data_IF_171536469096
#
_entry.id   IF_171536469096
#
_cell.length_a   1.000
_cell.length_b   1.000
_cell.length_c   1.000
_cell.angle_alpha   90.00
_cell.angle_beta   90.00
_cell.angle_gamma   90.00
#
_symmetry.space_group_name_H-M   'P 1'
#
loop_
_entity.id
_entity.type
_entity.pdbx_description
1 polymer ?
#
# COMPACT_ATOMS: atom_id res chain seq x y z
N UNK A 1 -7.19 9.21 3.04
CA UNK A 1 -6.57 10.37 2.83
C UNK A 1 -5.11 10.14 3.51
N UNK A 2 -3.65 10.28 3.02
CA UNK A 2 -2.54 10.15 4.00
C UNK A 2 -1.74 11.38 4.12
N UNK A 3 -1.55 11.36 5.06
CA UNK A 3 -0.10 12.26 5.47
C UNK A 3 1.28 11.44 5.23
N UNK A 4 2.39 12.30 4.97
CA UNK A 4 3.80 12.14 4.66
C UNK A 4 4.11 11.44 5.71
N UNK A 5 3.94 12.17 7.05
CA UNK A 5 4.45 12.43 8.15
C UNK A 5 3.68 11.86 9.48
N UNK A 6 2.86 10.98 9.37
CA UNK A 6 1.87 10.02 9.90
C UNK A 6 2.94 9.58 10.72
N UNK A 7 2.78 9.57 12.16
CA UNK A 7 4.05 8.67 13.28
C UNK A 7 3.53 7.54 13.57
N UNK A 8 1.97 7.24 13.03
CA UNK A 8 1.64 5.84 13.24
C UNK A 8 1.43 5.13 11.83
N UNK A 9 1.31 5.90 10.59
CA UNK A 9 1.32 5.09 9.29
C UNK A 9 1.70 5.48 8.03
N UNK A 10 3.28 4.84 7.97
CA UNK A 10 3.29 5.15 6.83
C UNK A 10 2.90 5.02 5.76
N UNK A 11 3.15 5.71 4.52
CA UNK A 11 2.50 6.02 3.66
C UNK A 11 1.91 5.05 2.53
N UNK A 12 2.94 3.89 2.49
CA UNK A 12 3.15 3.07 1.87
C UNK A 12 1.84 1.81 2.16
N UNK A 13 1.69 1.83 3.35
CA UNK A 13 0.78 1.24 4.44
C UNK A 13 -0.82 1.93 3.20
N UNK A 14 -0.75 3.13 3.48
CA UNK A 14 -2.30 3.46 3.44
C UNK A 14 -2.57 3.22 1.73
N UNK A 15 -1.75 3.35 0.78
CA UNK A 15 -1.48 3.30 -0.52
C UNK A 15 -1.84 1.13 -0.70
N UNK A 16 -1.42 0.27 0.21
CA UNK A 16 -1.57 -0.83 -0.05
C UNK A 16 -2.56 -1.21 0.64
N UNK A 17 -3.99 -0.08 1.99
CA UNK A 17 -5.10 -0.84 2.06
C UNK A 17 -6.41 0.47 0.83
N UNK A 18 -5.43 1.26 0.39
CA UNK A 18 -6.47 1.92 -0.78
C UNK A 18 -6.64 1.21 -1.79
N UNK A 19 -5.49 0.23 -2.16
CA UNK A 19 -5.63 -0.55 -3.18
C UNK A 19 -6.59 -1.79 -3.28
N UNK A 20 -6.48 -2.46 -1.98
CA UNK A 20 -7.17 -3.41 -1.31
C UNK A 20 -8.68 -2.81 -1.32
N UNK A 21 -8.79 -2.14 -0.63
CA UNK A 21 -10.40 -1.25 -0.54
C UNK A 21 -10.78 -1.00 -1.79
N UNK A 22 -10.10 -0.67 -2.91
CA UNK A 22 -10.68 -0.33 -3.79
C UNK A 22 -11.00 1.60 -3.60
N UNK A 23 -10.40 2.09 -2.64
CA UNK A 23 -10.25 3.31 -2.14
C UNK A 23 -9.92 4.34 -3.05
N UNK A 24 -10.05 5.53 -2.91
CA UNK A 24 -9.39 6.80 -3.48
C UNK A 24 -7.82 6.93 -2.36
N UNK A 25 -7.32 7.23 -2.64
CA UNK A 25 -5.96 7.53 -1.81
C UNK A 25 -5.61 9.19 -2.02
N UNK A 26 -5.99 9.88 -1.53
CA UNK A 26 -5.89 11.53 -1.32
C UNK A 26 -4.55 11.51 -0.33
N UNK A 27 -3.49 11.99 -0.77
CA UNK A 27 -1.84 12.46 -0.47
C UNK A 27 -2.13 14.37 0.06
N UNK A 28 -2.07 14.33 1.13
CA UNK A 28 -2.33 15.97 2.34
C UNK A 28 -0.92 16.44 2.28
N UNK A 29 0.01 15.87 1.93
CA UNK A 29 1.46 16.43 2.36
C UNK A 29 2.29 16.20 3.54
N UNK A 30 2.58 17.15 4.23
CA UNK A 30 3.42 17.08 6.32
C UNK A 30 2.18 17.43 7.06
N UNK A 31 0.82 16.38 7.23
CA UNK A 31 -0.43 16.92 7.85
C UNK A 31 -0.22 15.94 9.02
N UNK A 32 1.14 15.51 9.86
CA UNK A 32 0.79 14.42 10.80
C UNK A 32 0.09 13.29 10.49
N UNK A 33 -0.66 13.41 12.25
CA UNK A 33 -1.97 12.65 12.87
C UNK A 33 -3.06 13.30 12.25
N UNK A 34 -3.59 12.87 11.07
CA UNK A 34 -4.87 13.77 10.89
C UNK A 34 -6.04 13.65 11.89
N UNK A 35 -5.85 14.68 13.11
CA UNK A 35 -6.89 15.06 14.38
C UNK A 35 -6.48 16.39 14.53
N UNK A 36 -6.99 16.45 15.72
CA UNK A 36 -7.38 17.84 16.07
C UNK A 36 -6.29 18.94 16.40
N UNK A 37 -4.88 17.99 17.18
CA UNK A 37 -4.20 18.46 17.74
C UNK A 37 -2.89 18.94 16.41
N UNK A 38 -3.35 18.12 15.26
CA UNK A 38 -2.30 18.55 13.88
C UNK A 38 -3.11 19.12 12.90
N UNK A 39 -4.12 20.20 13.81
CA UNK A 39 -4.62 21.14 13.35
C UNK A 39 -6.13 21.06 12.35
N UNK A 40 -6.25 19.65 12.17
CA UNK A 40 -7.81 19.08 11.65
C UNK A 40 -9.07 19.37 12.25
N UNK A 41 -9.12 20.69 13.40
CA UNK A 41 -10.41 20.94 14.48
C UNK A 41 -11.66 20.97 13.22
N UNK A 42 -11.98 22.48 12.66
CA UNK A 42 -12.23 23.16 11.80
C UNK A 42 -11.68 22.88 10.40
N UNK A 43 -11.89 21.43 9.52
CA UNK A 43 -11.65 21.60 8.08
C UNK A 43 -12.47 21.36 7.01
N UNK A 44 -12.60 23.14 6.75
CA UNK A 44 -13.28 23.11 5.69
C UNK A 44 -12.96 22.40 4.40
N UNK A 45 -11.54 21.83 3.86
CA UNK A 45 -11.54 20.91 2.85
C UNK A 45 -11.41 19.17 2.87
N UNK A 46 -11.40 19.11 3.85
CA UNK A 46 -12.48 17.72 4.51
C UNK A 46 -13.91 17.57 4.38
N UNK A 47 -14.30 19.09 4.34
CA UNK A 47 -16.07 19.09 4.10
C UNK A 47 -15.88 19.01 2.47
N UNK A 48 -15.24 19.74 2.17
CA UNK A 48 -15.63 19.53 0.29
C UNK A 48 -14.94 18.38 -0.13
N UNK A 49 -13.77 17.63 0.40
CA UNK A 49 -13.77 16.06 -0.05
C UNK A 49 -14.88 15.01 0.52
N UNK A 50 -15.67 15.76 1.48
CA UNK A 50 -16.67 15.22 1.76
C UNK A 50 -18.26 14.93 0.90
N UNK A 51 -18.15 16.50 0.14
CA UNK A 51 -19.25 16.67 -0.64
C UNK A 51 -18.61 16.14 -2.05
N UNK A 52 -17.10 16.16 -2.57
CA UNK A 52 -17.17 15.43 -3.43
C UNK A 52 -17.52 13.80 -3.59
N UNK A 53 -17.30 13.24 -2.37
CA UNK A 53 -17.83 12.07 -2.22
C UNK A 53 -19.18 11.47 -2.29
N UNK A 54 -20.26 12.44 -2.06
CA UNK A 54 -21.18 12.44 -2.27
C UNK A 54 -21.98 12.87 -3.01
N UNK A 55 -20.77 13.63 -4.44
CA UNK A 55 -21.55 14.22 -5.40
C UNK A 55 -20.76 12.63 -6.79
N UNK A 56 -20.11 11.66 -6.42
CA UNK A 56 -19.59 10.58 -7.21
C UNK A 56 -18.19 11.51 -7.95
N UNK A 57 -18.11 12.45 -7.36
CA UNK A 57 -16.51 12.76 -7.94
C UNK A 57 -15.64 12.45 -8.29
N UNK A 58 -15.62 11.36 -6.95
CA UNK A 58 -13.85 10.62 -6.80
C UNK A 58 -14.22 9.53 -7.97
N UNK A 59 -13.62 9.66 -9.10
CA UNK A 59 -13.80 8.65 -10.60
C UNK A 59 -12.47 8.01 -9.65
N UNK A 60 -12.66 6.30 -9.94
CA UNK A 60 -11.56 5.37 -9.57
C UNK A 60 -10.95 5.63 -10.63
N UNK A 61 -9.51 5.96 -10.62
CA UNK A 61 -8.40 5.84 -11.55
C UNK A 61 -8.35 4.01 -11.59
N UNK A 62 -8.69 3.40 -12.97
CA UNK A 62 -8.21 1.96 -12.39
C UNK A 62 -6.42 2.17 -12.45
N UNK A 63 -6.31 1.94 -11.28
CA UNK A 63 -4.72 1.05 -11.01
C UNK A 63 -4.48 -0.11 -11.47
N UNK A 64 -4.08 -0.48 -13.01
CA UNK A 64 -3.32 -1.57 -13.51
C UNK A 64 -2.95 -2.17 -12.05
N UNK A 65 -3.46 -3.37 -11.51
CA UNK A 65 -2.70 -4.11 -10.58
C UNK A 65 -0.92 -4.65 -11.42
N UNK A 66 0.09 -3.81 -10.78
CA UNK A 66 1.19 -4.53 -10.91
C UNK A 66 0.88 -6.08 -11.31
N UNK A 67 1.40 -6.71 -12.21
CA UNK A 67 1.91 -7.90 -12.28
C UNK A 67 2.72 -8.38 -10.99
N UNK A 68 2.02 -9.46 -9.95
CA UNK A 68 2.91 -9.82 -9.11
C UNK A 68 4.17 -10.12 -9.56
N UNK A 69 5.52 -9.62 -9.41
CA UNK A 69 6.82 -10.08 -9.74
C UNK A 69 6.84 -11.68 -9.66
N UNK A 70 6.83 -12.77 -10.37
CA UNK A 70 6.95 -14.52 -10.52
C UNK A 70 7.84 -14.62 -9.23
N UNK A 71 7.76 -14.62 -8.60
CA UNK A 71 8.79 -15.29 -7.78
C UNK A 71 9.24 -16.38 -8.40
N UNK A 72 10.60 -16.58 -8.77
CA UNK A 72 11.44 -17.92 -9.69
C UNK A 72 11.18 -18.85 -8.45
N UNK A 73 11.02 -19.98 -8.67
CA UNK A 73 10.95 -20.75 -7.70
C UNK A 73 12.70 -21.49 -7.15
N UNK A 74 12.79 -20.94 -5.99
CA UNK A 74 14.24 -21.12 -5.31
C UNK A 74 15.11 -22.67 -6.46
N UNK A 75 15.71 -22.34 -6.63
CA UNK A 75 16.92 -23.88 -6.68
C UNK A 75 17.10 -24.98 -5.92
N UNK A 76 16.40 -26.15 -6.12
CA UNK A 76 16.46 -27.14 -5.55
C UNK A 76 17.99 -27.83 -5.63
N UNK A 77 18.77 -28.01 -4.58
CA UNK A 77 20.28 -28.05 -4.64
C UNK A 77 20.20 -29.60 -4.81
N UNK A 78 19.78 -30.21 -5.48
CA UNK A 78 20.38 -31.95 -5.81
C UNK A 78 21.90 -32.11 -4.92
N UNK A 79 21.27 -32.79 -4.09
CA UNK A 79 22.97 -33.58 -3.08
C UNK A 79 23.17 -34.14 -4.08
N UNK A 80 23.95 -34.44 -5.00
CA UNK A 80 24.56 -35.63 -5.41
C UNK A 80 25.48 -36.38 -4.50
N UNK A 81 24.56 -37.60 -3.99
CA UNK A 81 25.54 -38.12 -3.23
C UNK A 81 26.25 -39.25 -4.22
N UNK A 82 27.70 -39.43 -4.12
CA UNK A 82 28.69 -40.38 -4.88
C UNK A 82 28.09 -41.90 -4.08
N UNK A 83 28.20 -42.72 -5.18
CA UNK A 83 28.18 -43.79 -5.37
C UNK A 83 29.67 -44.10 -5.36
N UNK A 84 30.37 -44.97 -4.29
CA UNK A 84 31.15 -45.83 -3.52
C UNK A 84 30.98 -47.06 -3.73
N UNK A 85 31.72 -47.67 -5.20
CA UNK A 85 31.61 -49.07 -5.26
C UNK A 85 32.69 -49.28 -4.62
N UNK A 86 32.21 -50.77 -3.97
CA UNK A 86 33.38 -52.16 -3.17
C UNK A 86 33.95 -52.86 -4.22
N UNK A 87 35.42 -52.64 -4.25
CA UNK A 87 36.01 -54.13 -5.41
C UNK A 87 36.17 -55.20 -4.73
N UNK A 88 35.94 -55.96 -5.19
CA UNK A 88 35.90 -57.23 -4.77
C UNK A 88 36.73 -57.84 -3.81
#
# INVERSE_FOLDING_TARGET
MASRNDPWMRLETVEHWAGLWGSVMIDIGDAGHINIDSGFGPWPQGLALLRALQSGRFQRRAVTPTPARRTLPYPRTTRQSAHATPTF
#
